data_IF_039569667351
#
_entry.id   IF_039569667351
#
_cell.length_a   1.000
_cell.length_b   1.000
_cell.length_c   1.000
_cell.angle_alpha   90.00
_cell.angle_beta   90.00
_cell.angle_gamma   90.00
#
_symmetry.space_group_name_H-M   'P 1'
#
loop_
_entity.id
_entity.type
_entity.pdbx_description
1 polymer ?
#
# COMPACT_ATOMS: atom_id res chain seq x y z
N UNK A 1 -26.32 8.50 11.73
CA UNK A 1 -24.78 7.48 11.62
C UNK A 1 -24.27 8.30 11.11
N UNK A 2 -22.67 8.24 12.36
CA UNK A 2 -21.23 8.79 11.66
C UNK A 2 -20.83 8.35 10.57
N UNK A 3 -19.92 8.54 10.20
CA UNK A 3 -18.57 7.59 9.64
C UNK A 3 -18.08 6.04 10.08
N UNK A 4 -17.84 6.39 11.65
CA UNK A 4 -17.43 5.53 12.72
C UNK A 4 -18.09 4.54 12.81
N UNK A 5 -19.50 4.73 13.00
CA UNK A 5 -20.33 3.72 13.44
C UNK A 5 -20.64 2.57 11.91
N UNK A 6 -20.45 3.63 10.83
CA UNK A 6 -20.60 2.57 9.59
C UNK A 6 -19.83 1.79 9.74
N UNK A 7 -18.40 2.28 9.96
CA UNK A 7 -17.52 1.12 9.21
C UNK A 7 -17.01 0.46 10.44
N UNK A 8 -17.67 0.47 11.61
CA UNK A 8 -17.60 -1.03 12.69
C UNK A 8 -18.81 -1.96 12.03
N UNK A 9 -19.67 -1.01 11.60
CA UNK A 9 -21.04 -2.01 11.41
C UNK A 9 -20.60 -2.67 9.94
N UNK A 10 -19.98 -2.12 8.89
CA UNK A 10 -20.20 -2.64 7.76
C UNK A 10 -18.25 -3.74 7.79
N UNK A 11 -17.69 -3.35 8.42
CA UNK A 11 -16.11 -3.98 8.73
C UNK A 11 -15.26 -3.08 8.11
N UNK A 12 -15.57 -1.85 7.54
CA UNK A 12 -14.87 -1.58 6.10
C UNK A 12 -13.85 -0.08 6.73
N UNK A 13 -13.55 -0.56 8.51
CA UNK A 13 -12.69 -0.03 9.18
C UNK A 13 -11.29 0.66 7.70
N UNK A 14 -10.89 2.08 7.49
CA UNK A 14 -10.00 2.36 7.14
C UNK A 14 -9.81 1.79 5.06
N UNK A 15 -10.60 1.41 4.65
CA UNK A 15 -10.73 0.38 3.42
C UNK A 15 -12.03 0.96 2.72
N UNK A 16 -11.77 1.29 1.31
CA UNK A 16 -12.97 1.51 0.88
C UNK A 16 -13.62 0.20 0.23
N UNK A 17 -14.45 -0.24 -0.03
CA UNK A 17 -15.39 -1.07 -0.46
C UNK A 17 -14.99 -1.70 -1.61
N UNK A 18 -14.86 -2.75 -2.38
CA UNK A 18 -14.58 -3.56 -3.61
C UNK A 18 -15.38 -2.60 -4.50
N UNK A 19 -16.87 -2.21 -4.62
CA UNK A 19 -16.94 -1.58 -5.46
C UNK A 19 -16.90 -0.31 -5.00
N UNK A 20 -16.80 0.68 -4.32
CA UNK A 20 -15.88 1.78 -4.17
C UNK A 20 -14.61 1.87 -5.36
N UNK A 21 -13.74 0.78 -4.45
CA UNK A 21 -12.57 1.02 -5.43
C UNK A 21 -12.70 0.93 -6.66
N UNK A 22 -13.36 0.07 -7.31
CA UNK A 22 -13.90 -0.61 -8.42
C UNK A 22 -13.92 0.97 -9.50
N UNK A 23 -14.90 1.82 -8.65
CA UNK A 23 -15.04 2.73 -9.45
C UNK A 23 -14.02 3.83 -9.17
N UNK A 24 -13.49 4.58 -8.15
CA UNK A 24 -12.30 5.10 -8.03
C UNK A 24 -10.96 4.86 -9.74
N UNK A 25 -10.63 3.08 -9.30
CA UNK A 25 -9.85 2.72 -10.53
C UNK A 25 -9.90 2.77 -11.76
N UNK A 26 -11.36 2.41 -12.29
CA UNK A 26 -12.23 2.59 -13.60
C UNK A 26 -12.63 3.93 -14.46
N UNK A 27 -13.34 4.36 -13.10
CA UNK A 27 -13.89 5.83 -13.31
C UNK A 27 -13.15 7.21 -13.52
N UNK A 28 -11.97 6.92 -12.60
CA UNK A 28 -11.33 8.48 -12.54
C UNK A 28 -10.09 7.80 -12.65
N UNK A 29 -9.06 9.21 -12.60
CA UNK A 29 -8.05 9.30 -12.37
C UNK A 29 -7.17 8.67 -11.31
N UNK A 30 -8.26 8.61 -10.34
CA UNK A 30 -7.22 9.39 -9.37
C UNK A 30 -6.18 7.98 -8.49
N UNK A 31 -5.33 7.99 -8.21
CA UNK A 31 -4.21 7.58 -7.15
C UNK A 31 -4.27 6.61 -6.38
N UNK A 32 -4.60 5.46 -6.03
CA UNK A 32 -4.70 4.37 -4.73
C UNK A 32 -3.41 4.16 -4.27
N UNK A 33 -2.56 4.14 -3.31
CA UNK A 33 -1.61 4.03 -2.67
C UNK A 33 -2.11 2.84 -1.16
N UNK A 34 -1.94 1.48 -0.86
CA UNK A 34 -1.77 0.94 -0.07
C UNK A 34 -0.85 0.48 1.35
N UNK A 35 -0.54 1.19 2.17
CA UNK A 35 0.71 0.65 2.61
C UNK A 35 0.30 -0.27 4.16
N UNK A 36 0.97 -1.45 4.16
CA UNK A 36 0.78 -2.22 5.26
C UNK A 36 1.79 -2.82 5.86
N UNK A 37 1.97 -2.55 7.12
CA UNK A 37 2.86 -3.24 8.17
C UNK A 37 2.82 -4.71 8.24
N UNK A 38 3.67 -5.47 8.28
CA UNK A 38 3.99 -6.88 8.12
C UNK A 38 3.68 -7.69 9.43
N UNK A 39 3.86 -6.56 10.51
CA UNK A 39 3.40 -7.44 11.55
C UNK A 39 2.06 -6.88 11.66
N UNK A 40 1.00 -6.20 11.23
CA UNK A 40 0.02 -6.28 11.51
C UNK A 40 -0.80 -7.16 11.62
N UNK A 41 -1.42 -7.75 12.57
CA UNK A 41 -2.85 -8.73 13.46
C UNK A 41 -4.17 -8.95 12.84
N UNK A 42 -4.07 -7.28 12.38
CA UNK A 42 -5.54 -6.85 11.87
C UNK A 42 -6.03 -6.81 11.12
N UNK A 43 -5.24 -6.55 10.17
CA UNK A 43 -5.46 -6.20 8.37
C UNK A 43 -3.90 -7.10 8.47
N UNK A 44 -3.31 -8.71 7.88
CA UNK A 44 -2.23 -8.72 7.57
C UNK A 44 -1.82 -8.62 6.57
N UNK A 45 -0.47 -9.07 5.81
CA UNK A 45 -0.50 -9.32 4.32
C UNK A 45 -0.87 -10.00 3.27
N UNK A 46 -1.29 -11.17 4.00
CA UNK A 46 -1.52 -12.16 2.69
C UNK A 46 -2.82 -11.67 2.61
N UNK A 47 -3.61 -11.49 3.63
CA UNK A 47 -5.21 -11.03 3.47
C UNK A 47 -5.18 -9.36 2.35
N UNK A 48 -4.17 -8.58 2.56
CA UNK A 48 -4.35 -7.46 1.87
C UNK A 48 -3.70 -7.94 0.15
N UNK A 49 -2.85 -8.41 0.20
CA UNK A 49 -2.22 -9.12 -1.12
C UNK A 49 -3.46 -9.77 -2.00
N UNK A 50 -4.23 -10.60 -1.29
CA UNK A 50 -5.34 -11.24 -1.83
C UNK A 50 -6.28 -10.27 -2.23
N UNK A 51 -6.56 -9.72 -1.08
CA UNK A 51 -7.89 -8.44 -1.19
C UNK A 51 -7.24 -7.48 -3.18
N UNK A 52 -6.01 -7.28 -3.28
CA UNK A 52 -6.14 -6.43 -3.53
C UNK A 52 -5.60 -7.31 -5.48
N UNK A 53 -5.37 -8.02 -5.32
CA UNK A 53 -4.96 -9.48 -6.57
C UNK A 53 -6.71 -9.39 -6.97
N UNK A 54 -7.54 -9.84 -5.76
CA UNK A 54 -9.14 -10.06 -6.42
C UNK A 54 -9.80 -8.78 -6.67
N UNK A 55 -9.19 -7.72 -6.99
CA UNK A 55 -10.08 -6.65 -6.43
C UNK A 55 -10.35 -6.39 -8.17
N UNK A 56 -11.69 -5.97 -8.57
CA UNK A 56 -12.61 -5.98 -10.02
C UNK A 56 -11.94 -5.01 -10.17
N UNK A 57 -11.29 -4.67 -11.28
CA UNK A 57 -11.12 -3.33 -12.31
C UNK A 57 -10.46 -3.81 -13.56
N UNK A 58 -10.25 -2.74 -14.57
CA UNK A 58 -9.71 -3.08 -16.37
C UNK A 58 -8.86 -3.88 -16.07
N UNK A 59 -7.74 -3.75 -15.03
CA UNK A 59 -6.01 -3.60 -14.91
C UNK A 59 -5.83 -4.54 -13.99
N UNK A 60 -7.00 -5.62 -13.74
CA UNK A 60 -7.34 -6.52 -12.83
C UNK A 60 -6.07 -7.77 -12.98
N UNK A 61 -5.70 -8.39 -14.42
CA UNK A 61 -5.07 -9.21 -14.76
C UNK A 61 -4.05 -8.50 -14.82
N UNK A 62 -3.43 -7.43 -15.45
CA UNK A 62 -1.84 -7.03 -15.15
C UNK A 62 -1.38 -6.92 -13.91
N UNK A 63 -2.19 -6.36 -13.27
CA UNK A 63 -1.76 -6.07 -11.46
C UNK A 63 -1.65 -7.33 -10.81
N UNK A 64 -2.63 -8.29 -10.71
CA UNK A 64 -2.04 -9.83 -10.45
C UNK A 64 -0.84 -10.78 -10.46
N UNK A 65 -0.71 -10.05 -11.83
CA UNK A 65 0.71 -10.65 -12.99
C UNK A 65 1.67 -9.74 -12.05
N UNK A 66 1.59 -8.96 -11.52
CA UNK A 66 2.98 -7.89 -11.17
C UNK A 66 3.66 -9.12 -10.15
N UNK A 67 4.88 -9.39 -9.78
CA UNK A 67 5.58 -9.80 -8.89
C UNK A 67 6.10 -8.93 -7.85
N UNK A 68 5.54 -9.27 -6.32
CA UNK A 68 6.52 -8.35 -5.63
C UNK A 68 8.03 -7.84 -5.83
N UNK A 69 8.30 -6.45 -5.42
CA UNK A 69 9.57 -6.22 -5.30
C UNK A 69 10.33 -5.76 -4.11
N UNK A 70 11.89 -5.47 -3.94
CA UNK A 70 12.08 -5.61 -2.47
C UNK A 70 12.33 -3.67 -2.69
N UNK A 71 11.82 -2.73 -1.53
CA UNK A 71 12.19 -1.61 -1.67
C UNK A 71 13.25 -1.37 -0.42
N UNK A 72 13.99 -0.53 -0.67
CA UNK A 72 14.52 0.35 0.25
C UNK A 72 14.38 1.69 0.21
N UNK A 73 14.89 2.33 1.52
CA UNK A 73 14.82 3.51 1.76
C UNK A 73 16.44 4.33 2.52
N UNK A 74 16.39 5.88 1.96
CA UNK A 74 17.88 6.37 3.12
C UNK A 74 17.63 7.73 3.32
N UNK A 75 17.69 8.25 4.05
CA UNK A 75 17.78 9.99 4.02
C UNK A 75 16.33 10.23 3.74
N UNK A 76 14.94 9.11 3.94
CA UNK A 76 13.82 9.68 4.28
C UNK A 76 13.28 9.59 2.78
N UNK A 77 13.96 9.11 1.63
CA UNK A 77 13.90 9.12 0.23
C UNK A 77 13.80 7.38 0.27
N UNK A 78 12.75 6.82 -0.76
CA UNK A 78 13.35 5.65 -1.96
C UNK A 78 14.47 5.62 -2.43
N UNK A 79 15.37 4.44 -1.82
CA UNK A 79 16.69 4.35 -2.59
C UNK A 79 16.93 3.56 -4.00
N UNK A 80 17.52 4.28 -4.84
CA UNK A 80 17.31 3.73 -6.10
C UNK A 80 19.11 3.03 -6.09
N UNK A 81 18.96 1.79 -7.41
CA UNK A 81 20.55 1.22 -7.43
C UNK A 81 21.04 2.03 -7.36
N UNK A 82 22.53 1.42 -6.74
CA UNK A 82 23.42 2.32 -6.91
C UNK A 82 23.58 2.94 -5.14
N UNK A 83 22.68 2.90 -4.43
CA UNK A 83 23.20 3.37 -3.20
C UNK A 83 23.10 2.83 -2.33
N UNK A 84 24.61 1.98 -1.81
CA UNK A 84 25.08 0.82 -1.11
C UNK A 84 24.94 1.08 0.17
N UNK A 85 25.48 1.97 0.90
CA UNK A 85 25.39 1.98 2.41
C UNK A 85 25.30 2.12 3.17
N UNK A 86 24.27 2.81 2.45
CA UNK A 86 23.24 3.44 3.72
C UNK A 86 21.34 3.10 3.80
N UNK A 87 21.36 2.73 2.76
CA UNK A 87 19.88 2.18 2.27
C UNK A 87 19.83 1.06 3.34
N UNK A 88 18.26 1.27 3.90
CA UNK A 88 17.94 0.32 4.63
C UNK A 88 16.35 -1.01 3.75
N UNK A 89 16.28 -1.77 4.05
CA UNK A 89 15.38 -2.47 3.32
C UNK A 89 13.97 -2.12 4.05
N UNK A 90 12.68 -1.31 3.46
CA UNK A 90 12.00 -1.12 3.75
C UNK A 90 11.01 -2.27 3.43
N UNK A 91 10.86 -3.39 2.67
CA UNK A 91 9.68 -4.56 2.56
C UNK A 91 9.87 -4.72 0.97
N UNK A 92 8.36 -4.72 0.45
CA UNK A 92 7.87 -5.42 -0.76
C UNK A 92 7.05 -4.77 -1.36
N UNK A 93 7.43 -4.64 -2.35
CA UNK A 93 5.90 -3.88 -3.01
C UNK A 93 5.51 -4.11 -4.49
N UNK A 94 4.61 -3.54 -4.87
CA UNK A 94 4.00 -4.14 -6.48
C UNK A 94 2.67 -3.14 -6.58
N UNK A 95 3.00 -3.01 -7.88
CA UNK A 95 1.94 -2.10 -8.63
C UNK A 95 2.71 -1.04 -9.90
N UNK A 96 1.91 -0.07 -9.68
CA UNK A 96 2.62 1.47 -10.44
C UNK A 96 1.57 2.90 -10.01
N UNK A 97 1.90 3.72 -10.71
CA UNK A 97 1.36 4.94 -10.13
C UNK A 97 0.07 5.12 -10.47
N UNK A 98 -1.00 3.88 -10.45
CA UNK A 98 -2.40 3.90 -10.63
C UNK A 98 -3.06 3.12 -9.13
N UNK A 99 -2.18 2.23 -9.01
CA UNK A 99 -2.39 1.09 -7.63
C UNK A 99 -1.17 0.36 -7.41
N UNK A 100 -0.53 0.81 -6.17
CA UNK A 100 0.39 0.17 -5.40
C UNK A 100 0.03 -0.28 -4.15
N UNK A 101 0.60 -1.65 -4.04
CA UNK A 101 0.89 -1.90 -2.10
C UNK A 101 2.48 -1.57 -1.61
N UNK A 102 2.31 -1.14 -0.80
CA UNK A 102 3.61 -1.47 -0.25
C UNK A 102 3.84 -2.32 1.27
N UNK A 103 4.13 -2.96 1.13
CA UNK A 103 4.57 -3.83 2.45
C UNK A 103 5.53 -3.20 3.58
N UNK A 104 5.40 -2.77 4.92
CA UNK A 104 6.60 -2.40 5.41
C UNK A 104 7.19 -3.12 6.37
N UNK A 105 8.35 -3.74 6.58
CA UNK A 105 8.67 -4.68 7.03
C UNK A 105 8.74 -3.74 9.05
N UNK A 106 8.84 -4.67 9.84
CA UNK A 106 8.63 -4.03 11.51
C UNK A 106 7.91 -3.16 11.83
N UNK A 107 6.41 -3.49 10.81
CA UNK A 107 5.80 -2.52 11.55
C UNK A 107 4.31 -3.16 11.32
N UNK A 108 3.52 -2.98 12.67
CA UNK A 108 2.34 -3.30 12.45
C UNK A 108 1.40 -2.42 12.12
N UNK A 109 0.06 -2.55 12.60
CA UNK A 109 -1.45 -1.28 12.11
C UNK A 109 -1.44 -0.24 11.61
N UNK A 110 -0.30 0.34 12.92
CA UNK A 110 0.26 1.94 12.61
C UNK A 110 1.69 1.95 12.07
N UNK A 111 1.65 1.37 10.90
CA UNK A 111 2.75 1.76 10.35
C UNK A 111 3.75 2.81 10.11
N UNK A 112 2.96 4.17 9.79
CA UNK A 112 3.56 5.50 9.75
C UNK A 112 4.00 5.69 11.42
N UNK A 113 3.28 5.17 12.59
CA UNK A 113 3.98 5.14 13.53
C UNK A 113 5.05 4.22 13.95
N UNK A 114 5.35 3.20 13.61
CA UNK A 114 6.49 2.18 14.08
C UNK A 114 7.33 2.34 12.79
N UNK A 115 7.18 3.16 11.67
CA UNK A 115 8.48 3.36 10.62
C UNK A 115 7.72 4.58 10.24
N UNK A 116 8.25 5.40 10.73
CA UNK A 116 7.92 7.00 10.22
C UNK A 116 8.78 7.31 8.94
N UNK A 117 10.09 6.62 8.94
CA UNK A 117 11.09 6.98 8.29
C UNK A 117 10.58 6.51 6.24
N UNK A 118 10.64 5.20 7.07
CA UNK A 118 9.92 4.29 5.77
C UNK A 118 8.75 4.58 4.79
N UNK A 119 7.85 4.61 5.84
CA UNK A 119 6.71 5.20 5.11
C UNK A 119 6.57 6.66 4.85
N UNK A 120 7.43 7.34 4.96
CA UNK A 120 7.21 9.00 4.73
C UNK A 120 8.38 9.05 3.15
N UNK A 121 9.14 7.95 3.17
CA UNK A 121 9.39 7.58 2.20
C UNK A 121 8.39 7.52 0.58
N UNK A 122 7.97 6.34 1.33
CA UNK A 122 6.58 5.78 0.40
C UNK A 122 6.00 6.89 -0.15
N UNK A 123 5.58 7.85 0.85
CA UNK A 123 4.70 9.07 0.27
C UNK A 123 5.09 9.86 -0.44
N UNK A 124 6.09 10.00 0.09
CA UNK A 124 7.21 11.65 -0.88
C UNK A 124 7.36 10.70 -2.23
N UNK A 125 8.10 9.67 -2.57
CA UNK A 125 7.48 9.00 -3.86
C UNK A 125 6.34 8.89 -4.12
N UNK A 126 5.68 8.50 -3.98
CA UNK A 126 4.05 8.42 -4.39
C UNK A 126 3.74 9.90 -5.12
N UNK A 127 4.06 11.00 -4.03
CA UNK A 127 3.18 12.19 -4.04
C UNK A 127 3.76 12.76 -5.69
N UNK A 128 5.38 12.07 -6.00
CA UNK A 128 6.46 12.62 -7.04
C UNK A 128 5.92 12.34 -8.06
N UNK A 129 5.36 10.99 -8.56
CA UNK A 129 5.22 10.31 -9.46
C UNK A 129 4.31 10.50 -10.16
#
# INVERSE_FOLDING_TARGET
MDANQRWEEDGHLFLPTTRELTWLLDKTNIRVLFINGNEDMIINSPGQIRMLDEQPWALQAWYRQQAFEDWHYADGEIAREGLTDKRKKGGKWKGDNRLSLFLVDEAGHMAPWDQPEAVGAIVRAWVRS
#
